data_IF_387759052566
#
_entry.id   IF_387759052566
#
_cell.length_a   1.000
_cell.length_b   1.000
_cell.length_c   1.000
_cell.angle_alpha   90.00
_cell.angle_beta   90.00
_cell.angle_gamma   90.00
#
_symmetry.space_group_name_H-M   'P 1'
#
loop_
_entity.id
_entity.type
_entity.pdbx_description
1 polymer ?
#
# COMPACT_ATOMS: atom_id res chain seq x y z
N UNK A 1 31.97 -3.05 15.50
CA UNK A 1 30.42 -2.76 15.39
C UNK A 1 30.12 -3.89 16.56
N UNK A 2 29.24 -3.06 17.19
CA UNK A 2 28.56 -3.75 18.24
C UNK A 2 27.30 -4.85 17.63
N UNK A 3 27.76 -5.90 18.58
CA UNK A 3 26.15 -6.97 18.07
C UNK A 3 25.00 -6.45 19.04
N UNK A 4 24.37 -6.71 18.89
CA UNK A 4 23.00 -6.14 19.69
C UNK A 4 22.42 -7.72 20.36
N UNK A 5 22.78 -7.45 21.62
CA UNK A 5 22.31 -8.56 22.35
C UNK A 5 21.70 -8.65 23.12
N UNK A 6 20.26 -7.39 23.14
CA UNK A 6 19.10 -7.26 23.27
C UNK A 6 18.10 -8.03 22.75
N UNK A 7 17.12 -8.58 23.16
CA UNK A 7 15.80 -8.49 23.00
C UNK A 7 15.04 -7.65 22.66
N UNK A 8 14.77 -7.57 21.02
CA UNK A 8 13.99 -6.18 20.59
C UNK A 8 13.58 -6.41 19.23
N UNK A 9 12.61 -5.40 18.66
CA UNK A 9 11.97 -5.59 17.41
C UNK A 9 13.45 -5.00 16.52
N UNK A 10 13.42 -5.93 15.53
CA UNK A 10 14.71 -5.59 14.49
C UNK A 10 14.19 -4.71 13.15
N UNK A 11 12.78 -5.02 12.89
CA UNK A 11 12.34 -4.98 11.65
C UNK A 11 10.95 -4.73 11.07
N UNK A 12 10.57 -3.77 10.12
CA UNK A 12 9.30 -4.03 9.91
C UNK A 12 8.78 -4.81 9.25
N UNK A 13 7.81 -5.90 9.84
CA UNK A 13 7.43 -6.96 8.79
C UNK A 13 6.49 -6.49 8.05
N UNK A 14 5.28 -6.28 8.99
CA UNK A 14 3.81 -6.26 7.77
C UNK A 14 2.70 -5.25 8.36
N UNK A 15 2.03 -4.84 7.81
CA UNK A 15 0.87 -3.97 8.06
C UNK A 15 -0.32 -4.68 7.58
N UNK A 16 -0.92 -5.18 8.58
CA UNK A 16 -2.70 -5.38 8.05
C UNK A 16 -4.12 -4.58 8.59
N UNK A 17 -4.54 -4.80 7.09
CA UNK A 17 -5.63 -3.32 6.70
C UNK A 17 -6.81 -4.40 6.71
N UNK A 18 -7.85 -4.25 7.56
CA UNK A 18 -9.01 -4.25 7.66
C UNK A 18 -9.79 -3.44 6.30
N UNK A 19 -10.31 -4.49 5.38
CA UNK A 19 -11.01 -3.84 4.32
C UNK A 19 -12.55 -3.89 3.97
N UNK A 20 -13.57 -3.23 3.29
CA UNK A 20 -14.81 -3.64 3.51
C UNK A 20 -15.16 -4.33 2.23
N UNK A 21 -14.17 -4.44 1.46
CA UNK A 21 -14.46 -5.53 0.11
C UNK A 21 -13.54 -6.05 -0.33
N UNK A 22 -12.92 -7.25 0.30
CA UNK A 22 -11.73 -7.80 -0.01
C UNK A 22 -11.22 -7.99 -1.44
N UNK A 23 -12.43 -8.35 -2.27
CA UNK A 23 -12.16 -8.38 -3.90
C UNK A 23 -11.81 -7.16 -4.39
N UNK A 24 -12.32 -6.42 -3.84
CA UNK A 24 -12.43 -5.34 -4.65
C UNK A 24 -10.49 -4.38 -4.47
N UNK A 25 -10.31 -4.46 -3.42
CA UNK A 25 -8.83 -4.10 -2.60
C UNK A 25 -8.05 -5.10 -3.35
N UNK A 26 -7.93 -6.05 -3.36
CA UNK A 26 -7.06 -6.62 -3.83
C UNK A 26 -7.05 -6.26 -5.35
N UNK A 27 -7.91 -6.17 -6.49
CA UNK A 27 -7.72 -5.61 -7.26
C UNK A 27 -6.95 -4.50 -7.51
N UNK A 28 -7.27 -3.68 -6.82
CA UNK A 28 -6.60 -1.93 -6.42
C UNK A 28 -5.34 -2.25 -6.13
N UNK A 29 -4.49 -3.32 -5.51
CA UNK A 29 -3.42 -3.32 -5.27
C UNK A 29 -2.44 -4.15 -6.21
N UNK A 30 -2.58 -5.03 -6.96
CA UNK A 30 -2.38 -6.21 -7.70
C UNK A 30 -2.40 -5.79 -9.09
N UNK A 31 -3.81 -5.82 -9.60
CA UNK A 31 -4.37 -5.18 -11.00
C UNK A 31 -3.73 -3.07 -11.38
N UNK A 32 -3.85 -2.38 -9.96
CA UNK A 32 -2.94 -1.26 -10.28
C UNK A 32 -1.70 -0.74 -10.16
N UNK A 33 -1.47 -1.39 -8.90
CA UNK A 33 -0.21 -0.74 -7.98
C UNK A 33 0.77 -2.10 -8.26
N UNK A 34 0.38 -3.37 -8.82
CA UNK A 34 1.18 -4.00 -9.36
C UNK A 34 1.80 -5.13 -7.95
N UNK A 35 1.00 -4.96 -7.26
CA UNK A 35 1.03 -6.24 -5.94
C UNK A 35 1.22 -7.38 -6.09
N UNK A 36 1.87 -8.51 -5.57
CA UNK A 36 2.17 -9.82 -5.78
C UNK A 36 1.05 -10.05 -4.61
N UNK A 37 0.56 -11.25 -4.91
CA UNK A 37 0.10 -12.20 -3.22
C UNK A 37 0.97 -13.09 -2.97
N UNK A 38 1.44 -13.21 -1.79
CA UNK A 38 2.02 -14.39 -1.07
C UNK A 38 0.99 -15.55 -0.80
N UNK A 39 0.75 -17.09 -1.01
CA UNK A 39 0.16 -18.00 -0.67
C UNK A 39 0.17 -17.76 1.18
N UNK A 40 -0.89 -17.76 1.62
CA UNK A 40 -1.24 -17.80 2.67
C UNK A 40 -2.50 -18.94 3.39
N UNK A 41 -2.34 -19.55 4.72
CA UNK A 41 -3.84 -19.64 4.80
C UNK A 41 -4.41 -18.52 5.85
N UNK A 42 -6.06 -18.81 6.07
CA UNK A 42 -6.86 -17.81 7.10
C UNK A 42 -6.29 -17.77 8.25
N UNK A 43 -6.32 -16.41 8.49
CA UNK A 43 -6.05 -16.28 9.97
C UNK A 43 -6.53 -17.21 11.05
N UNK A 44 -6.19 -16.85 12.36
CA UNK A 44 -6.53 -17.81 13.25
C UNK A 44 -7.76 -18.53 13.64
N UNK A 45 -8.41 -16.71 13.62
CA UNK A 45 -10.30 -16.36 13.75
C UNK A 45 -10.85 -16.99 12.20
N UNK A 46 -10.07 -17.31 11.26
CA UNK A 46 -10.98 -17.70 10.15
C UNK A 46 -11.37 -16.68 8.93
N UNK A 47 -10.93 -15.57 9.71
CA UNK A 47 -10.65 -14.57 8.50
C UNK A 47 -10.16 -14.64 7.37
N UNK A 48 -9.81 -14.28 5.95
CA UNK A 48 -9.40 -14.41 5.08
C UNK A 48 -7.99 -13.80 4.89
N UNK A 49 -7.13 -14.02 4.71
CA UNK A 49 -5.49 -13.05 4.42
C UNK A 49 -5.22 -12.83 3.49
N UNK A 50 -4.90 -12.51 2.92
CA UNK A 50 -4.10 -11.97 1.63
C UNK A 50 -2.83 -10.64 1.69
N UNK A 51 -1.80 -11.34 2.12
CA UNK A 51 -0.24 -11.05 2.25
C UNK A 51 0.42 -10.79 0.65
N UNK A 52 0.78 -9.66 0.47
CA UNK A 52 1.43 -8.96 -0.83
C UNK A 52 3.02 -9.24 -0.11
N UNK A 53 4.00 -9.41 -1.40
CA UNK A 53 5.32 -9.25 -1.22
C UNK A 53 5.77 -8.18 -0.31
N UNK A 54 5.15 -6.72 -0.55
CA UNK A 54 5.27 -5.34 -0.61
C UNK A 54 5.23 -5.44 1.28
N UNK A 55 4.96 -6.32 1.90
CA UNK A 55 5.05 -6.26 3.46
C UNK A 55 3.20 -5.20 3.95
N UNK A 56 2.19 -5.55 2.88
CA UNK A 56 0.70 -4.92 3.38
C UNK A 56 0.43 -6.40 3.04
N UNK A 57 -0.95 -6.57 4.11
CA UNK A 57 -1.46 -7.46 3.86
C UNK A 57 -3.34 -7.28 3.72
N UNK A 58 -4.06 -8.13 3.44
CA UNK A 58 -5.13 -7.37 3.46
C UNK A 58 -6.50 -8.48 4.33
N UNK A 59 -7.24 -7.96 5.50
CA UNK A 59 -8.14 -9.15 6.23
C UNK A 59 -9.64 -7.93 5.49
N UNK A 60 -10.90 -8.52 6.13
CA UNK A 60 -12.21 -8.06 5.84
C UNK A 60 -12.82 -7.76 7.33
N UNK A 61 -13.53 -6.93 7.09
CA UNK A 61 -14.22 -6.28 8.83
C UNK A 61 -13.96 -4.84 8.74
N UNK A 62 -13.04 -3.89 7.96
CA UNK A 62 -13.09 -2.63 8.04
C UNK A 62 -14.45 -1.68 6.98
N UNK A 63 -14.33 -0.74 7.81
CA UNK A 63 -16.06 0.03 7.55
C UNK A 63 -15.50 0.71 6.18
N UNK A 64 -15.89 1.02 5.38
CA UNK A 64 -15.94 2.01 4.20
C UNK A 64 -15.42 3.16 4.43
N UNK A 65 -14.59 4.10 3.68
CA UNK A 65 -14.16 5.28 4.04
C UNK A 65 -14.21 5.90 5.12
N UNK A 66 -13.48 4.61 6.22
CA UNK A 66 -13.27 5.14 7.65
C UNK A 66 -11.96 4.32 7.64
N UNK A 67 -10.81 5.27 7.19
CA UNK A 67 -9.67 4.21 7.03
C UNK A 67 -8.58 4.66 8.94
N UNK A 68 -8.09 3.80 9.09
CA UNK A 68 -8.00 3.78 10.77
C UNK A 68 -6.00 4.17 10.72
N UNK A 69 -5.45 4.32 9.65
CA UNK A 69 -4.21 4.82 9.22
C UNK A 69 -4.04 6.38 8.99
N UNK A 70 -2.97 7.00 8.99
CA UNK A 70 -3.07 8.02 8.54
C UNK A 70 -2.64 7.62 6.59
N UNK A 71 -1.33 7.21 6.60
CA UNK A 71 -1.12 6.61 5.07
C UNK A 71 -0.53 5.54 4.79
N UNK A 72 0.09 4.67 4.11
CA UNK A 72 0.99 3.85 3.90
C UNK A 72 1.69 4.51 2.74
N UNK A 73 3.56 4.74 2.88
CA UNK A 73 4.26 4.96 1.64
C UNK A 73 4.66 3.54 1.14
N UNK A 74 4.83 3.08 0.14
CA UNK A 74 5.74 2.58 -0.78
C UNK A 74 6.50 3.12 -1.67
N UNK A 75 7.66 2.68 -1.92
CA UNK A 75 8.57 2.92 -2.99
C UNK A 75 8.00 2.49 -4.57
N UNK A 76 8.38 3.07 -5.43
CA UNK A 76 7.89 2.14 -6.64
C UNK A 76 8.22 2.98 -7.90
N UNK A 77 8.50 2.42 -8.65
CA UNK A 77 8.97 2.34 -9.91
C UNK A 77 8.35 2.57 -10.94
N UNK A 78 8.37 3.92 -11.82
CA UNK A 78 7.93 4.50 -12.86
C UNK A 78 6.48 5.13 -12.35
N UNK A 79 6.65 6.14 -11.54
CA UNK A 79 5.13 6.88 -10.75
C UNK A 79 4.83 7.19 -11.43
N UNK A 80 5.15 7.58 -12.82
CA UNK A 80 4.39 8.46 -13.79
C UNK A 80 4.00 7.55 -14.48
N UNK A 81 4.09 6.01 -14.85
CA UNK A 81 3.57 4.96 -15.58
C UNK A 81 2.16 4.82 -14.36
N UNK A 82 2.39 4.70 -13.03
CA UNK A 82 1.56 4.52 -12.38
C UNK A 82 0.63 5.46 -12.23
N UNK A 83 0.83 6.25 -12.26
CA UNK A 83 -0.13 7.91 -12.22
C UNK A 83 -1.12 7.70 -13.42
N UNK A 84 -0.73 7.25 -14.80
CA UNK A 84 -1.15 7.20 -15.81
C UNK A 84 -2.07 6.39 -15.79
N UNK A 85 -2.07 4.97 -15.01
CA UNK A 85 -3.09 3.83 -15.29
C UNK A 85 -3.92 3.84 -13.85
N UNK A 86 -3.14 4.45 -12.93
CA UNK A 86 -4.73 5.05 -11.65
C UNK A 86 -5.47 6.10 -12.15
N UNK A 87 -5.49 6.71 -12.83
CA UNK A 87 -6.30 7.50 -13.85
C UNK A 87 -6.84 6.82 -14.79
N UNK A 88 -6.71 6.04 -15.65
CA UNK A 88 -7.20 5.51 -16.56
C UNK A 88 -8.86 4.68 -15.70
N UNK A 89 -7.91 4.50 -14.28
CA UNK A 89 -9.04 3.27 -13.36
C UNK A 89 -10.03 4.52 -12.70
N UNK A 90 -10.30 5.46 -12.83
CA UNK A 90 -10.95 6.61 -12.40
C UNK A 90 -10.55 6.46 -10.50
N UNK A 91 -9.27 6.04 -9.96
CA UNK A 91 -8.92 6.07 -8.89
C UNK A 91 -9.04 7.42 -8.25
N UNK A 92 -9.44 7.56 -7.31
CA UNK A 92 -9.49 9.36 -6.42
C UNK A 92 -7.76 9.56 -6.10
N UNK A 93 -7.33 10.83 -6.51
CA UNK A 93 -6.12 11.46 -5.97
C UNK A 93 -6.48 12.34 -4.69
N UNK A 94 -5.65 12.19 -3.88
CA UNK A 94 -5.48 13.17 -2.86
C UNK A 94 -4.11 14.44 -4.01
N UNK A 95 -3.26 13.91 -4.42
CA UNK A 95 -1.83 14.76 -5.07
C UNK A 95 -1.44 14.54 -6.11
N UNK A 96 -1.40 14.73 -7.13
CA UNK A 96 -0.77 14.22 -8.41
C UNK A 96 0.50 14.33 -8.04
N UNK A 97 1.46 14.04 -9.35
CA UNK A 97 2.94 13.75 -9.40
C UNK A 97 2.93 15.51 -8.81
N UNK A 98 3.77 15.11 -8.10
CA UNK A 98 5.08 16.25 -7.00
C UNK A 98 5.84 16.11 -6.75
N UNK A 99 7.35 16.88 -6.59
CA UNK A 99 8.44 16.74 -5.78
C UNK A 99 7.92 16.73 -4.43
N UNK A 100 8.51 15.56 -3.98
CA UNK A 100 7.97 14.76 -2.55
C UNK A 100 9.24 14.90 -1.77
N UNK A 101 9.39 14.36 -0.02
CA UNK A 101 10.14 14.45 0.33
C UNK A 101 11.76 13.25 0.07
N UNK A 102 10.90 12.43 -0.20
CA UNK A 102 11.78 11.36 -0.94
C UNK A 102 11.73 11.27 -2.61
N UNK A 103 11.16 11.79 -3.39
CA UNK A 103 11.45 11.84 -4.74
C UNK A 103 10.13 12.53 -5.61
N UNK A 104 9.91 11.43 -6.80
CA UNK A 104 8.42 12.07 -7.30
C UNK A 104 7.49 10.97 -6.89
N UNK A 105 6.12 12.03 -6.35
CA UNK A 105 5.59 11.53 -5.70
C UNK A 105 3.78 11.74 -5.61
N UNK A 106 3.01 10.71 -5.64
CA UNK A 106 1.59 10.45 -5.73
C UNK A 106 1.12 10.34 -4.44
N UNK A 107 -0.10 10.59 -4.03
CA UNK A 107 -0.91 10.36 -2.95
C UNK A 107 -2.56 9.83 -3.84
N UNK A 108 -2.82 8.40 -3.39
CA UNK A 108 -4.22 8.39 -3.68
C UNK A 108 -4.65 7.69 -2.89
N UNK A 109 -6.01 7.22 -3.16
CA UNK A 109 -6.73 6.71 -2.76
C UNK A 109 -7.17 4.91 -3.10
N UNK A 110 -7.07 4.31 -1.96
CA UNK A 110 -7.29 3.00 -2.25
C UNK A 110 -9.21 2.94 -1.99
N UNK A 111 -9.80 2.17 -2.31
CA UNK A 111 -10.79 1.80 -2.13
C UNK A 111 -11.59 1.76 -1.10
N UNK A 112 -11.69 1.92 0.10
CA UNK A 112 -11.68 1.95 1.79
C UNK A 112 -10.90 3.09 2.47
N UNK A 113 -10.68 4.51 1.18
CA UNK A 113 -10.35 5.41 1.49
C UNK A 113 -8.71 5.84 2.38
N UNK A 114 -8.48 4.50 2.03
CA UNK A 114 -7.17 4.42 2.94
C UNK A 114 -6.23 5.45 1.63
N UNK A 115 -5.44 6.21 2.42
CA UNK A 115 -4.22 7.39 1.54
C UNK A 115 -2.60 6.54 1.42
N UNK A 116 -2.72 6.32 -0.03
CA UNK A 116 -1.35 5.40 -0.62
C UNK A 116 -0.69 6.60 -1.22
N UNK A 117 0.57 6.38 -0.64
CA UNK A 117 1.70 7.58 -0.95
C UNK A 117 2.71 6.78 -2.18
N UNK A 118 2.70 7.08 -3.02
CA UNK A 118 3.82 6.37 -4.06
C UNK A 118 4.71 6.96 -4.60
N UNK A 119 6.46 6.73 -4.15
CA UNK A 119 7.18 7.68 -4.41
C UNK A 119 8.47 6.94 -5.11
N UNK A 120 9.26 7.84 -6.45
CA UNK A 120 10.15 6.74 -6.80
C UNK A 120 11.64 7.90 -6.68
N UNK A 121 11.92 7.16 -5.95
CA UNK A 121 13.16 8.02 -5.35
C UNK A 121 14.37 8.36 -7.05
N UNK A 122 14.39 9.12 -6.15
CA UNK A 122 15.76 10.30 -7.38
C UNK A 122 14.61 10.80 -8.50
N UNK A 123 13.69 10.33 -9.29
CA UNK A 123 12.96 11.05 -10.07
C UNK A 123 12.22 12.40 -9.27
N UNK A 124 12.27 13.04 -9.87
CA UNK A 124 11.86 14.39 -10.14
C UNK A 124 10.71 15.00 -11.23
N UNK A 125 10.37 16.44 -10.78
CA UNK A 125 9.32 16.77 -11.85
C UNK A 125 9.79 17.66 -12.95
N UNK A 126 10.13 17.93 -14.01
CA UNK A 126 10.76 18.97 -14.96
C UNK A 126 11.11 20.02 -14.62
#
# INVERSE_FOLDING_TARGET
>A
MTTDTMAGATEFAHMLLKVSDLERSKRFYVDLLGFKVRPAKPLADGRPFVPFTQGLALTVGGPKDAPQIDHIAFKAKDVRAISARLKAAQVKFDRDLHDGIYGLTIYVFDPDSNMIELYEEGAKMP
#
